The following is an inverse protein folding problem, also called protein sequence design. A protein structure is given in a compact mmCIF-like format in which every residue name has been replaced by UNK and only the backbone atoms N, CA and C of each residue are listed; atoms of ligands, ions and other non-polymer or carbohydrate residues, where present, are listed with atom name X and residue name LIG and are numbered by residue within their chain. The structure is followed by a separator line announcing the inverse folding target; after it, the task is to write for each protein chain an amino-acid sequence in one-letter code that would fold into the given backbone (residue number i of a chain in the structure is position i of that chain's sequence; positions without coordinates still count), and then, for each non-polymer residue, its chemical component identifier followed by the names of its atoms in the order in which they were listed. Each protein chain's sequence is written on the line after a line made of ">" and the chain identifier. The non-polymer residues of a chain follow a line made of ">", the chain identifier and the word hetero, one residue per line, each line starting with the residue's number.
data_IF_941805521435
#
_entry.id   IF_941805521435
#
_cell.length_a   1.000
_cell.length_b   1.000
_cell.length_c   1.000
_cell.angle_alpha   90.00
_cell.angle_beta   90.00
_cell.angle_gamma   90.00
#
_symmetry.space_group_name_H-M   'P 1'
#
loop_
_entity.id
_entity.type
_entity.pdbx_description
1 polymer ?
#
# COMPACT_ATOMS: atom_id res chain seq x y z
N UNK A 1 -10.00 -8.35 -5.54
CA UNK A 1 -8.16 -7.73 -5.59
C UNK A 1 -8.61 -6.60 -4.90
N UNK A 2 -7.55 -5.91 -3.72
CA UNK A 2 -7.57 -4.66 -3.28
C UNK A 2 -6.67 -3.44 -3.66
N UNK A 3 -7.54 -2.74 -4.17
CA UNK A 3 -6.81 -2.06 -4.98
C UNK A 3 -6.32 -0.56 -3.97
N UNK A 4 -5.34 -0.01 -4.00
CA UNK A 4 -4.54 0.76 -3.60
C UNK A 4 -4.38 2.05 -4.45
N UNK A 5 -4.09 3.16 -3.65
CA UNK A 5 -3.56 4.50 -4.84
C UNK A 5 -2.04 4.50 -3.94
N UNK A 6 -1.05 4.00 -5.09
CA UNK A 6 0.78 4.35 -4.71
C UNK A 6 0.68 5.43 -5.53
N UNK A 7 1.43 6.50 -4.10
CA UNK A 7 1.82 7.60 -3.68
C UNK A 7 3.11 8.01 -5.13
N UNK A 8 3.87 7.15 -5.59
CA UNK A 8 5.14 6.92 -6.09
C UNK A 8 4.37 6.94 -7.89
N UNK A 9 3.64 6.17 -7.96
CA UNK A 9 2.83 6.27 -9.54
C UNK A 9 1.86 6.75 -9.59
N UNK A 10 1.36 7.64 -8.76
CA UNK A 10 0.40 8.77 -9.04
C UNK A 10 -0.87 8.19 -9.34
N UNK A 11 -1.40 6.67 -9.38
CA UNK A 11 -2.59 5.57 -9.42
C UNK A 11 -3.10 4.69 -8.99
N UNK A 12 -3.88 4.60 -9.00
CA UNK A 12 -4.45 3.30 -8.14
C UNK A 12 -4.36 2.15 -9.01
N UNK A 13 -3.74 1.11 -8.03
CA UNK A 13 -2.85 -0.04 -8.60
C UNK A 13 -3.30 -1.31 -7.45
N UNK A 14 -3.67 -2.63 -8.11
CA UNK A 14 -4.05 -3.58 -6.91
C UNK A 14 -2.75 -4.17 -6.06
N UNK A 15 -2.96 -3.71 -4.83
CA UNK A 15 -2.10 -4.28 -4.06
C UNK A 15 -1.71 -5.50 -3.85
N UNK A 16 -0.49 -5.99 -4.23
CA UNK A 16 0.04 -7.86 -3.62
C UNK A 16 0.36 -7.44 -2.07
N UNK A 17 -0.30 -8.85 -1.62
CA UNK A 17 0.03 -8.98 -0.19
C UNK A 17 -0.50 -7.88 0.61
N UNK A 18 -1.72 -7.26 0.49
CA UNK A 18 -1.98 -6.08 1.31
C UNK A 18 -1.88 -6.51 2.96
N UNK A 19 -1.16 -5.73 3.89
CA UNK A 19 -1.17 -5.74 5.27
C UNK A 19 -1.04 -4.75 6.17
N UNK A 20 -2.50 -4.60 6.83
CA UNK A 20 -2.88 -4.03 7.40
C UNK A 20 -2.10 -3.71 8.76
N UNK A 21 -1.58 -2.56 8.63
CA UNK A 21 -0.92 -2.06 9.83
C UNK A 21 -1.18 -0.73 10.44
N UNK A 22 -1.07 -1.01 12.36
CA UNK A 22 -1.07 0.51 13.09
C UNK A 22 0.09 1.39 12.78
N UNK A 23 0.12 2.37 12.12
CA UNK A 23 1.13 3.14 12.53
C UNK A 23 1.12 3.71 13.81
N UNK A 24 2.35 3.93 14.03
CA UNK A 24 2.85 4.72 15.82
C UNK A 24 1.99 5.54 16.25
N UNK A 25 1.45 6.46 15.96
CA UNK A 25 0.18 7.18 15.91
C UNK A 25 -0.97 7.20 15.79
N UNK A 26 -1.08 5.49 15.94
CA UNK A 26 -2.54 5.43 16.07
C UNK A 26 -3.32 4.83 15.30
N UNK A 27 -3.04 5.32 13.80
CA UNK A 27 -3.73 5.39 12.59
C UNK A 27 -3.66 4.16 11.83
N UNK A 28 -4.87 3.45 11.59
CA UNK A 28 -4.74 2.50 10.28
C UNK A 28 -4.40 2.67 8.94
N UNK A 29 -3.69 1.44 8.94
CA UNK A 29 -3.01 1.92 7.55
C UNK A 29 -2.99 0.58 7.18
N UNK A 30 -2.97 0.53 5.17
CA UNK A 30 -2.17 -0.86 4.39
C UNK A 30 -1.45 -0.81 3.83
N UNK A 31 -0.36 -1.25 4.39
CA UNK A 31 0.89 -1.57 3.65
C UNK A 31 0.81 -2.87 2.53
N UNK A 32 0.64 -2.49 1.34
CA UNK A 32 0.70 -3.08 0.38
C UNK A 32 2.18 -2.97 -0.28
N UNK A 33 2.53 -4.18 -1.12
CA UNK A 33 3.72 -4.07 -2.43
C UNK A 33 3.10 -4.11 -3.54
N UNK A 34 3.28 -2.74 -4.00
CA UNK A 34 2.91 -2.31 -5.57
C UNK A 34 3.68 -3.37 -6.50
N UNK A 35 2.84 -3.80 -7.76
CA UNK A 35 2.94 -4.60 -8.44
C UNK A 35 3.86 -4.32 -9.75
N UNK A 36 3.82 -2.51 -10.16
CA UNK A 36 4.69 -1.97 -10.96
C UNK A 36 6.62 -1.68 -10.85
N UNK A 37 6.91 -1.93 -9.56
CA UNK A 37 8.00 -1.42 -9.05
C UNK A 37 8.10 -2.39 -7.86
N UNK A 38 9.10 -3.59 -7.98
CA UNK A 38 8.87 -3.93 -6.04
C UNK A 38 9.08 -3.49 -4.90
N UNK A 39 8.87 -1.82 -4.74
CA UNK A 39 9.30 -0.84 -3.80
C UNK A 39 7.94 -1.00 -2.65
N UNK A 40 8.29 -1.68 -1.66
CA UNK A 40 6.91 -1.84 -0.34
C UNK A 40 6.58 -0.27 -0.23
N UNK A 41 5.18 -0.07 -0.31
CA UNK A 41 4.54 0.59 0.07
C UNK A 41 3.75 0.63 1.25
N UNK A 42 4.15 1.97 1.79
CA UNK A 42 2.94 1.95 3.09
C UNK A 42 2.06 3.37 3.32
N UNK A 43 0.86 2.61 2.83
CA UNK A 43 -0.16 3.62 2.78
C UNK A 43 -0.97 3.60 4.06
#
# INVERSE_FOLDING_TARGET
>A
MVQGYCVKCRKKVEMKNPKEVTLKNGRPAAKGICPILELRFSV
#
